data_IF_605586910190
#
_entry.id   IF_605586910190
#
_cell.length_a   1.000
_cell.length_b   1.000
_cell.length_c   1.000
_cell.angle_alpha   90.00
_cell.angle_beta   90.00
_cell.angle_gamma   90.00
#
_symmetry.space_group_name_H-M   'P 1'
#
loop_
_entity.id
_entity.type
_entity.pdbx_description
1 polymer ?
#
# COMPACT_ATOMS: atom_id res chain seq x y z
N UNK A 1 -13.77 -8.21 -2.33
CA UNK A 1 -13.30 -7.95 -3.72
C UNK A 1 -11.70 -7.86 -4.18
N UNK A 2 -11.39 -7.86 -5.60
CA UNK A 2 -10.57 -7.15 -5.75
C UNK A 2 -10.26 -6.13 -6.38
N UNK A 3 -9.37 -5.02 -5.97
CA UNK A 3 -10.32 -3.61 -5.96
C UNK A 3 -9.28 -3.24 -7.00
N UNK A 4 -8.42 -4.29 -7.79
CA UNK A 4 -7.83 -4.06 -9.14
C UNK A 4 -7.45 -5.21 -10.31
N UNK A 5 -8.12 -5.49 -11.21
CA UNK A 5 -7.85 -6.50 -11.92
C UNK A 5 -6.24 -6.50 -12.77
N UNK A 6 -5.56 -7.44 -13.24
CA UNK A 6 -4.60 -7.47 -13.71
C UNK A 6 -4.36 -6.52 -15.11
N UNK A 7 -5.78 -6.94 -16.04
CA UNK A 7 -5.85 -5.97 -17.19
C UNK A 7 -5.84 -4.26 -16.84
N UNK A 8 -6.67 -4.07 -15.36
CA UNK A 8 -6.22 -2.17 -15.81
C UNK A 8 -4.79 -2.08 -14.74
N UNK A 9 -3.99 -2.89 -14.11
CA UNK A 9 -2.65 -2.56 -13.66
C UNK A 9 -1.53 -3.04 -14.63
N UNK A 10 -2.31 -3.44 -15.91
CA UNK A 10 -0.88 -3.26 -17.02
C UNK A 10 -1.40 -2.00 -17.88
N UNK A 11 -2.91 -2.07 -18.43
CA UNK A 11 -3.28 -1.04 -19.19
C UNK A 11 -3.40 0.39 -19.09
N UNK A 12 -4.18 0.33 -18.12
CA UNK A 12 -4.52 1.63 -16.98
C UNK A 12 -3.56 2.35 -16.67
N UNK A 13 -2.79 1.51 -15.97
CA UNK A 13 -1.85 2.53 -14.81
C UNK A 13 -0.41 2.02 -15.26
N UNK A 14 -0.14 1.39 -16.78
CA UNK A 14 1.42 1.11 -17.08
C UNK A 14 1.68 0.76 -16.25
N UNK A 15 1.88 -0.38 -15.03
CA UNK A 15 3.01 -1.08 -14.62
C UNK A 15 3.42 -2.60 -15.19
N UNK A 16 4.45 -2.71 -15.43
CA UNK A 16 5.31 -4.40 -15.71
C UNK A 16 4.30 -5.59 -15.53
N UNK A 17 4.33 -6.55 -16.28
CA UNK A 17 3.34 -7.28 -15.77
C UNK A 17 4.02 -8.55 -15.10
N UNK A 18 3.71 -8.92 -14.17
CA UNK A 18 4.08 -9.63 -13.01
C UNK A 18 3.66 -11.41 -12.86
N UNK A 19 4.31 -11.95 -12.78
CA UNK A 19 4.39 -13.48 -13.11
C UNK A 19 3.75 -13.97 -11.61
N UNK A 20 3.47 -13.50 -10.82
CA UNK A 20 2.44 -13.82 -9.47
C UNK A 20 1.39 -12.96 -8.86
N UNK A 21 0.78 -12.08 -10.12
CA UNK A 21 -0.38 -11.16 -9.80
C UNK A 21 -1.00 -11.27 -8.44
N UNK A 22 -1.78 -12.49 -9.12
CA UNK A 22 -2.79 -12.81 -8.14
C UNK A 22 -2.58 -13.51 -6.40
N UNK A 23 -1.23 -13.92 -6.23
CA UNK A 23 -0.68 -13.61 -4.76
C UNK A 23 -0.72 -12.53 -3.99
N UNK A 24 0.30 -11.68 -5.06
CA UNK A 24 0.45 -10.12 -4.87
C UNK A 24 -0.40 -9.29 -4.57
N UNK A 25 -1.35 -9.24 -5.60
CA UNK A 25 -2.97 -9.08 -5.08
C UNK A 25 -3.18 -9.04 -4.11
N UNK A 26 -3.63 -10.48 -3.37
CA UNK A 26 -4.06 -10.47 -2.13
C UNK A 26 -3.29 -9.93 -1.12
N UNK A 27 -2.15 -10.31 -1.05
CA UNK A 27 -1.10 -9.93 -0.15
C UNK A 27 -1.11 -7.89 0.19
N UNK A 28 -1.68 -7.28 -1.20
CA UNK A 28 -1.60 -5.97 -1.45
C UNK A 28 -2.95 -5.30 -0.53
N UNK A 29 -4.22 -6.40 -1.31
CA UNK A 29 -4.97 -5.81 -0.69
C UNK A 29 -4.98 -6.12 1.11
N UNK A 30 -4.77 -6.80 1.97
CA UNK A 30 -4.47 -6.96 3.51
C UNK A 30 -3.76 -6.34 3.75
N UNK A 31 -2.25 -5.10 3.40
CA UNK A 31 -1.67 -4.23 3.79
C UNK A 31 -2.99 -2.91 3.57
N UNK A 32 -3.18 -2.87 2.11
CA UNK A 32 -3.79 -1.89 2.43
C UNK A 32 -5.51 -1.60 3.21
N UNK A 33 -6.22 -2.97 3.59
CA UNK A 33 -7.06 -2.97 4.45
C UNK A 33 -6.95 -2.67 5.80
N UNK A 34 -5.49 -3.15 5.75
CA UNK A 34 -5.07 -2.95 7.29
C UNK A 34 -4.47 -1.19 7.52
N UNK A 35 -3.91 -0.22 7.01
CA UNK A 35 -3.54 1.16 6.81
C UNK A 35 -5.33 1.76 6.29
N UNK A 36 -6.04 1.38 6.23
CA UNK A 36 -8.03 2.05 6.16
C UNK A 36 -8.56 1.21 7.02
N UNK A 37 -7.84 1.05 8.14
CA UNK A 37 -8.68 0.19 9.05
C UNK A 37 -9.75 -0.88 8.59
N UNK A 38 -10.21 -1.30 7.09
CA UNK A 38 -11.12 -2.34 6.77
C UNK A 38 -12.30 -1.25 7.02
N UNK A 39 -12.28 -0.11 6.37
CA UNK A 39 -13.42 0.70 6.10
C UNK A 39 -14.55 -0.36 4.83
N UNK A 40 -13.30 -1.22 4.15
CA UNK A 40 -14.46 -1.21 2.80
C UNK A 40 -14.73 -3.24 3.19
N UNK A 41 -14.63 -3.87 4.14
CA UNK A 41 -14.76 -4.54 4.85
C UNK A 41 -16.06 -4.82 5.55
N UNK A 42 -16.51 -3.26 6.22
CA UNK A 42 -17.71 -2.95 7.40
C UNK A 42 -18.70 -2.01 6.54
N UNK A 43 -19.31 -3.15 5.85
CA UNK A 43 -20.25 -2.74 4.88
C UNK A 43 -20.06 -1.36 3.97
N UNK A 44 -19.57 -1.04 3.01
CA UNK A 44 -19.00 0.37 2.63
C UNK A 44 -18.20 -0.44 1.04
N UNK A 45 -19.53 -0.47 0.43
CA UNK A 45 -18.96 -1.04 -1.21
C UNK A 45 -18.29 -0.12 -2.06
N UNK A 46 -16.91 -0.50 -2.11
CA UNK A 46 -16.07 -0.08 -2.88
C UNK A 46 -16.58 0.83 -4.12
N UNK A 47 -17.88 0.00 -4.61
CA UNK A 47 -18.40 0.25 -5.75
C UNK A 47 -18.82 1.70 -5.76
N UNK A 48 -19.35 2.02 -4.67
CA UNK A 48 -20.05 3.11 -4.76
C UNK A 48 -19.59 3.93 -4.38
N UNK A 49 -18.23 4.38 -4.03
CA UNK A 49 -17.10 5.12 -3.73
C UNK A 49 -17.17 6.46 -4.72
N UNK A 50 -16.48 7.54 -4.29
CA UNK A 50 -15.96 8.09 -5.03
C UNK A 50 -15.01 8.35 -5.87
N UNK A 51 -14.91 8.86 -6.94
CA UNK A 51 -14.09 8.32 -8.03
C UNK A 51 -12.49 8.51 -8.13
N UNK A 52 -12.65 9.48 -7.55
CA UNK A 52 -11.23 9.84 -6.66
C UNK A 52 -10.65 8.69 -5.64
N UNK A 53 -11.41 8.04 -4.61
CA UNK A 53 -10.88 7.59 -3.57
C UNK A 53 -10.85 5.99 -4.22
N UNK A 54 -11.41 6.08 -5.48
CA UNK A 54 -11.32 4.46 -6.49
C UNK A 54 -9.99 4.40 -6.71
N UNK A 55 -9.54 5.44 -7.45
CA UNK A 55 -8.24 5.64 -8.23
C UNK A 55 -7.14 5.73 -7.57
N UNK A 56 -7.18 6.29 -6.07
CA UNK A 56 -6.31 6.83 -5.20
C UNK A 56 -6.35 4.88 -4.60
N UNK A 57 -7.01 3.77 -4.38
CA UNK A 57 -6.65 2.68 -4.24
C UNK A 57 -6.53 1.76 -4.85
N UNK A 58 -7.11 1.89 -5.89
CA UNK A 58 -6.10 1.40 -7.09
C UNK A 58 -4.81 1.50 -7.43
N UNK A 59 -4.28 2.50 -7.43
CA UNK A 59 -3.44 3.34 -7.84
C UNK A 59 -1.77 2.77 -6.57
N UNK A 60 -2.98 3.00 -5.08
CA UNK A 60 -1.82 2.43 -4.07
C UNK A 60 -1.60 0.80 -4.19
N UNK A 61 -2.79 -0.34 -4.69
CA UNK A 61 -2.73 -1.47 -4.99
C UNK A 61 -2.07 -2.02 -6.29
N UNK A 62 -1.75 -0.62 -7.09
CA UNK A 62 -0.47 -0.87 -8.24
C UNK A 62 1.39 -0.72 -7.78
N UNK A 63 1.06 0.21 -6.96
CA UNK A 63 2.47 0.66 -5.92
C UNK A 63 2.89 -0.72 -5.25
N UNK A 64 2.14 -1.35 -4.72
CA UNK A 64 2.32 -2.15 -3.68
C UNK A 64 2.57 -3.46 -3.90
N UNK A 65 2.10 -3.79 -5.42
CA UNK A 65 2.06 -5.13 -6.22
C UNK A 65 3.53 -5.04 -6.75
N UNK A 66 3.99 -3.93 -7.52
CA UNK A 66 5.12 -3.21 -7.86
C UNK A 66 6.13 -3.59 -6.63
N UNK A 67 6.03 -3.43 -5.53
CA UNK A 67 7.02 -2.62 -4.19
C UNK A 67 7.59 -4.19 -3.87
N UNK A 68 5.86 -5.40 -3.71
CA UNK A 68 6.50 -6.85 -3.41
C UNK A 68 7.00 -7.48 -4.10
N UNK A 69 7.09 -7.49 -6.10
CA UNK A 69 7.33 -8.06 -6.85
C UNK A 69 9.50 -7.55 -6.65
N UNK A 70 9.15 -6.20 -7.00
CA UNK A 70 10.94 -5.89 -6.79
C UNK A 70 11.57 -5.52 -5.72
N UNK A 71 11.21 -5.79 -4.75
CA UNK A 71 11.98 -5.91 -3.41
C UNK A 71 12.08 -7.31 -2.66
N UNK A 72 10.92 -7.94 -3.15
CA UNK A 72 10.90 -9.57 -2.44
C UNK A 72 10.35 -9.93 -0.82
N UNK A 73 9.92 -8.78 -0.57
CA UNK A 73 9.67 -8.44 1.08
C UNK A 73 7.70 -8.92 1.08
N UNK A 74 8.11 -10.00 1.51
CA UNK A 74 6.13 -10.00 1.66
C UNK A 74 6.16 -10.20 2.99
N UNK A 75 6.46 -10.28 4.21
CA UNK A 75 6.11 -10.01 5.14
C UNK A 75 6.73 -8.67 5.52
N UNK A 76 6.30 -8.11 6.98
CA UNK A 76 6.37 -6.77 7.88
C UNK A 76 7.61 -7.29 8.57
N UNK A 77 7.63 -8.72 9.27
CA UNK A 77 9.14 -9.00 10.08
C UNK A 77 9.80 -9.25 8.91
N UNK A 78 9.83 -9.80 7.63
CA UNK A 78 10.94 -9.28 6.71
C UNK A 78 11.35 -8.11 6.55
N UNK A 79 10.82 -6.41 6.34
CA UNK A 79 10.68 -5.80 6.21
C UNK A 79 11.70 -5.23 7.52
N UNK A 80 10.94 -5.33 8.92
CA UNK A 80 11.85 -5.05 10.07
C UNK A 80 13.26 -5.85 10.42
N UNK A 81 13.50 -7.33 9.77
CA UNK A 81 14.56 -7.86 10.24
C UNK A 81 15.70 -6.90 9.28
N UNK A 82 15.22 -6.40 8.38
CA UNK A 82 16.32 -5.80 7.22
C UNK A 82 16.36 -4.44 6.91
N UNK A 83 18.19 -4.52 7.53
CA UNK A 83 18.44 -3.16 7.59
C UNK A 83 18.72 -2.02 6.59
N UNK A 84 18.42 -2.50 5.59
CA UNK A 84 18.29 -1.91 4.15
C UNK A 84 18.10 -2.86 2.88
N UNK A 85 16.93 -1.72 1.52
CA UNK A 85 16.63 -2.82 0.71
C UNK A 85 17.39 -1.57 -0.40
N UNK A 86 18.00 -2.43 -1.43
CA UNK A 86 18.02 -1.70 -3.09
C UNK A 86 16.89 -2.02 -3.82
N UNK A 87 16.62 -1.34 -4.61
CA UNK A 87 15.14 -1.37 -5.63
C UNK A 87 15.88 -0.52 -6.44
N UNK A 88 16.48 -1.49 -7.90
CA UNK A 88 17.15 -1.06 -8.83
C UNK A 88 18.57 -0.14 -8.69
N UNK A 89 18.19 1.13 -8.78
CA UNK A 89 19.41 1.90 -8.78
C UNK A 89 19.41 3.02 -6.95
N UNK A 90 18.07 2.42 -6.53
CA UNK A 90 18.04 3.57 -5.28
C UNK A 90 17.90 2.25 -3.89
N UNK A 91 19.12 2.84 -3.18
CA UNK A 91 18.96 2.08 -2.27
C UNK A 91 18.37 3.12 -0.57
N UNK A 92 17.87 1.91 0.12
CA UNK A 92 16.67 3.02 1.51
C UNK A 92 17.05 2.03 2.14
N UNK A 93 18.40 2.56 3.21
CA UNK A 93 18.77 2.16 4.46
C UNK A 93 17.25 2.33 5.62
N UNK A 94 17.14 1.24 6.97
CA UNK A 94 16.74 1.51 7.52
C UNK A 94 16.88 1.59 8.76
N UNK A 95 18.11 2.06 9.16
CA UNK A 95 18.73 2.31 10.35
C UNK A 95 18.22 2.90 11.19
N UNK A 96 18.28 2.41 12.59
CA UNK A 96 18.32 3.70 13.73
C UNK A 96 17.18 3.92 13.73
N UNK A 97 15.80 3.71 14.81
CA UNK A 97 15.05 4.31 15.35
C UNK A 97 14.50 5.60 14.77
N UNK A 98 13.81 5.83 13.38
CA UNK A 98 12.98 6.65 12.85
C UNK A 98 11.72 6.42 13.25
N UNK A 99 10.42 7.25 13.40
CA UNK A 99 8.94 6.80 14.01
C UNK A 99 8.71 6.03 13.08
N UNK A 100 7.94 4.70 13.37
CA UNK A 100 7.10 3.59 12.38
C UNK A 100 6.09 4.34 11.98
N UNK A 101 5.92 4.93 10.57
CA UNK A 101 5.11 5.77 10.15
C UNK A 101 4.12 4.33 10.36
N UNK A 102 2.76 4.56 10.45
CA UNK A 102 1.45 3.73 11.15
C UNK A 102 1.44 2.69 9.58
N UNK A 103 2.05 3.16 8.56
CA UNK A 103 1.85 2.53 6.98
C UNK A 103 3.37 0.86 7.14
N UNK A 104 4.23 1.47 7.81
CA UNK A 104 5.60 0.96 8.26
C UNK A 104 5.28 -0.46 9.52
N UNK A 105 3.99 -0.54 9.75
CA UNK A 105 3.82 -1.56 10.51
C UNK A 105 3.21 -2.84 10.15
N UNK A 106 2.85 -2.34 8.68
CA UNK A 106 1.97 -3.00 7.98
C UNK A 106 2.24 -3.75 6.46
N UNK A 107 4.16 -3.70 6.75
CA UNK A 107 4.75 -4.00 4.91
C UNK A 107 4.34 -2.72 4.16
N UNK A 108 4.00 -1.75 4.43
CA UNK A 108 3.19 -1.44 3.41
C UNK A 108 4.25 -0.17 2.62
N UNK A 109 3.89 0.15 1.24
CA UNK A 109 5.06 1.50 0.33
C UNK A 109 4.53 2.16 0.64
N UNK A 110 6.05 3.44 0.64
CA UNK A 110 5.46 4.45 0.65
C UNK A 110 4.78 5.21 0.04
N UNK A 111 5.20 4.84 -1.37
CA UNK A 111 3.88 5.41 -2.88
C UNK A 111 2.46 5.35 -2.29
N UNK A 112 2.76 3.74 -2.31
CA UNK A 112 1.21 3.57 -1.87
C UNK A 112 0.20 4.39 -0.87
N UNK A 113 1.31 4.71 0.39
CA UNK A 113 0.99 5.85 1.42
C UNK A 113 0.74 7.09 0.96
N UNK A 114 1.63 7.45 0.44
CA UNK A 114 0.97 9.18 -0.26
C UNK A 114 -0.31 8.80 -1.42
N UNK A 115 0.17 7.64 -2.30
CA UNK A 115 -1.37 8.12 -2.63
C UNK A 115 -2.87 8.05 -2.15
N UNK A 116 -3.03 7.42 -0.60
CA UNK A 116 -4.23 6.80 -0.27
C UNK A 116 -4.18 8.16 0.86
N UNK A 117 -3.00 8.56 1.00
CA UNK A 117 -3.25 10.00 1.70
C UNK A 117 -3.65 11.36 1.46
N UNK A 118 -3.23 11.14 0.52
CA UNK A 118 -3.98 12.31 -1.04
C UNK A 118 -5.23 12.57 -1.24
N UNK A 119 -6.02 11.12 -0.76
CA UNK A 119 -7.20 10.48 -0.97
C UNK A 119 -7.96 10.74 0.40
N UNK A 120 -7.53 11.30 1.14
CA UNK A 120 -8.04 11.25 3.00
C UNK A 120 -8.00 9.83 3.41
N UNK A 121 -7.24 8.69 3.33
CA UNK A 121 -7.69 7.97 4.04
C UNK A 121 -6.04 7.53 5.27
N UNK A 122 -5.71 8.96 5.50
CA UNK A 122 -4.87 9.17 6.70
C UNK A 122 -5.57 8.31 7.93
N UNK A 123 -4.58 7.73 8.76
CA UNK A 123 -4.97 7.10 10.16
C UNK A 123 -5.36 8.68 10.61
N UNK A 124 -5.93 8.69 11.42
CA UNK A 124 -6.51 9.96 12.45
C UNK A 124 -5.31 10.41 13.46
N UNK A 125 -4.29 10.70 12.97
CA UNK A 125 -3.41 11.79 13.95
C UNK A 125 -4.51 12.38 15.02
N UNK A 126 -5.09 11.92 15.97
CA UNK A 126 -5.54 12.58 17.04
C UNK A 126 -5.42 13.91 17.11
N UNK A 127 -6.18 15.24 16.70
CA UNK A 127 -6.43 16.18 16.99
C UNK A 127 -6.12 16.72 18.10
N UNK A 128 -4.90 16.90 18.48
CA UNK A 128 -4.43 17.14 20.15
C UNK A 128 -5.01 18.73 19.69
N UNK A 129 -6.42 18.85 20.55
CA UNK A 129 -7.15 20.13 21.31
C UNK A 129 -6.41 20.63 22.32
N UNK A 130 -5.36 21.55 22.14
CA UNK A 130 -5.02 22.36 23.09
C UNK A 130 -6.06 22.64 24.50
N UNK A 131 -5.80 22.47 25.61
CA UNK A 131 -6.70 22.12 26.70
C UNK A 131 -6.53 23.27 27.31
#
# INVERSE_FOLDING_TARGET
MPYLTKDEFVKDLGFDDVTNFDNLAKRAEVAINLYTQGIYQKHIDFDKEVEYRKSAVKLAMAFQIAYLDSSGIMTADEKQAMSSVSIGRTKIDYGSQHRISAGQQFNFCLDAENALKQAGFSLIVGVDYDR
#
